data_IF_217191992516
#
_entry.id   IF_217191992516
#
_cell.length_a   1.000
_cell.length_b   1.000
_cell.length_c   1.000
_cell.angle_alpha   90.00
_cell.angle_beta   90.00
_cell.angle_gamma   90.00
#
_symmetry.space_group_name_H-M   'P 1'
#
loop_
_entity.id
_entity.type
_entity.pdbx_description
1 polymer ?
#
# COMPACT_ATOMS: atom_id res chain seq x y z
N UNK A 1 -9.64 30.34 30.33
CA UNK A 1 -10.26 29.33 30.10
C UNK A 1 -11.49 28.43 30.35
N UNK A 2 -12.71 28.60 30.17
CA UNK A 2 -13.68 28.27 31.17
C UNK A 2 -14.02 26.65 30.60
N UNK A 3 -13.51 26.07 31.23
CA UNK A 3 -13.99 24.16 31.69
C UNK A 3 -15.13 24.01 31.57
N UNK A 4 -16.01 23.52 30.24
CA UNK A 4 -17.38 23.08 30.31
C UNK A 4 -16.69 21.47 30.85
N UNK A 5 -17.62 21.57 32.03
CA UNK A 5 -17.49 19.69 33.14
C UNK A 5 -18.63 19.33 32.28
N UNK A 6 -18.29 18.61 31.13
CA UNK A 6 -20.16 17.39 31.21
C UNK A 6 -19.68 16.00 31.79
N UNK A 7 -21.28 15.88 32.32
CA UNK A 7 -21.25 15.11 33.30
C UNK A 7 -21.95 13.47 32.53
N UNK A 8 -21.23 12.25 32.65
CA UNK A 8 -21.97 11.20 32.47
C UNK A 8 -23.23 10.74 32.80
N UNK A 9 -24.03 10.21 31.79
CA UNK A 9 -25.63 10.15 31.94
C UNK A 9 -26.17 8.70 31.38
N UNK A 10 -26.90 7.82 30.92
CA UNK A 10 -26.75 6.40 30.35
C UNK A 10 -27.55 7.18 29.47
N UNK A 11 -27.87 8.66 29.23
CA UNK A 11 -28.44 8.63 27.49
C UNK A 11 -26.85 9.15 26.97
N UNK A 12 -25.78 9.61 27.16
CA UNK A 12 -24.89 10.41 26.21
C UNK A 12 -23.49 9.49 26.81
N UNK A 13 -23.18 8.71 27.81
CA UNK A 13 -21.83 7.94 27.93
C UNK A 13 -21.66 7.37 26.68
N UNK A 14 -22.42 6.62 25.78
CA UNK A 14 -22.27 6.08 24.61
C UNK A 14 -21.41 7.14 23.85
N UNK A 15 -22.08 8.56 23.26
CA UNK A 15 -21.40 9.07 22.31
C UNK A 15 -20.14 9.82 22.55
N UNK A 16 -20.03 10.31 23.98
CA UNK A 16 -18.82 10.86 25.38
C UNK A 16 -17.28 9.58 24.29
N UNK A 17 -17.85 8.40 25.09
CA UNK A 17 -17.29 7.46 24.73
C UNK A 17 -16.27 7.17 23.35
N UNK A 18 -17.49 7.36 22.10
CA UNK A 18 -17.19 7.31 20.58
C UNK A 18 -16.21 8.00 20.53
N UNK A 19 -16.75 9.72 20.97
CA UNK A 19 -16.09 10.91 20.72
C UNK A 19 -14.77 10.89 21.23
N UNK A 20 -14.49 10.38 22.48
CA UNK A 20 -12.66 9.83 22.79
C UNK A 20 -12.09 9.00 21.93
N UNK A 21 -12.58 8.06 21.75
CA UNK A 21 -11.82 6.85 20.93
C UNK A 21 -12.16 7.14 19.24
N UNK A 22 -12.60 7.76 18.99
CA UNK A 22 -12.48 8.87 17.59
C UNK A 22 -11.30 9.64 17.86
N UNK A 23 -11.35 10.57 19.17
CA UNK A 23 -10.10 11.65 18.92
C UNK A 23 -9.09 11.22 19.55
N UNK A 24 -8.60 9.81 19.87
CA UNK A 24 -7.53 9.09 20.31
C UNK A 24 -7.13 8.05 19.05
N UNK A 25 -8.19 8.49 17.92
CA UNK A 25 -7.74 7.37 16.44
C UNK A 25 -6.69 8.73 15.68
N UNK A 26 -5.35 7.71 15.42
CA UNK A 26 -4.70 8.13 14.36
C UNK A 26 -4.94 7.47 13.29
N UNK A 27 -4.70 8.40 11.96
CA UNK A 27 -4.84 8.22 10.75
C UNK A 27 -3.62 7.83 9.93
N UNK A 28 -3.10 6.90 9.41
CA UNK A 28 -1.95 6.46 8.62
C UNK A 28 -1.64 7.01 7.11
N UNK A 29 -2.70 7.57 7.20
CA UNK A 29 -2.93 8.52 5.51
C UNK A 29 -1.44 9.25 5.23
N UNK A 30 -1.04 9.58 5.95
CA UNK A 30 0.75 10.30 5.84
C UNK A 30 1.53 9.41 5.71
N UNK A 31 1.83 8.39 6.14
CA UNK A 31 2.82 7.19 5.78
C UNK A 31 2.05 6.20 4.88
N UNK A 32 1.00 6.12 4.64
CA UNK A 32 0.53 5.71 3.07
C UNK A 32 0.67 6.34 1.82
N UNK A 33 0.52 7.52 1.93
CA UNK A 33 0.70 8.61 0.88
C UNK A 33 2.51 8.59 0.24
N UNK A 34 3.10 8.54 1.90
CA UNK A 34 4.69 9.03 1.46
C UNK A 34 5.35 7.34 1.24
N UNK A 35 4.90 6.34 1.11
CA UNK A 35 4.69 4.71 0.96
C UNK A 35 4.42 4.82 -0.35
N UNK A 36 3.43 5.48 -0.88
CA UNK A 36 2.89 5.27 -2.65
C UNK A 36 4.62 6.06 -3.47
N UNK A 37 4.47 7.46 -2.90
CA UNK A 37 5.76 7.93 -3.91
C UNK A 37 6.70 7.58 -3.88
N UNK A 38 7.55 6.93 -2.83
CA UNK A 38 8.65 6.21 -2.65
C UNK A 38 8.23 4.43 -3.58
N UNK A 39 7.18 4.12 -3.60
CA UNK A 39 7.28 3.14 -4.55
C UNK A 39 6.94 3.50 -5.89
N UNK A 40 6.25 4.15 -6.36
CA UNK A 40 5.92 4.67 -7.60
C UNK A 40 7.22 5.37 -8.24
N UNK A 41 8.29 6.27 -7.78
CA UNK A 41 9.81 6.36 -8.18
C UNK A 41 10.64 5.43 -7.89
N UNK A 42 10.81 4.43 -7.08
CA UNK A 42 11.15 2.53 -7.20
C UNK A 42 10.73 1.80 -8.56
N UNK A 43 9.77 1.60 -8.53
CA UNK A 43 9.04 1.28 -10.16
C UNK A 43 9.49 1.95 -10.86
N UNK A 44 9.71 3.22 -11.19
CA UNK A 44 10.40 4.04 -12.49
C UNK A 44 11.61 4.08 -12.67
N UNK A 45 12.43 3.55 -11.10
CA UNK A 45 13.96 4.30 -11.28
C UNK A 45 14.77 2.37 -11.46
N UNK A 46 14.21 1.75 -10.71
CA UNK A 46 15.01 0.34 -10.12
C UNK A 46 14.84 -0.46 -10.58
N UNK A 47 13.39 -0.65 -11.36
CA UNK A 47 12.93 -1.81 -11.98
C UNK A 47 13.84 -1.61 -13.01
N UNK A 48 14.02 -2.87 -13.98
CA UNK A 48 14.23 -3.05 -15.31
C UNK A 48 12.80 -3.17 -16.06
N UNK A 49 12.75 -2.58 -17.58
CA UNK A 49 11.88 -2.50 -18.28
C UNK A 49 10.39 -3.70 -17.93
N UNK A 50 11.31 -4.73 -18.22
CA UNK A 50 10.54 -6.23 -18.16
C UNK A 50 9.90 -6.65 -16.63
N UNK A 51 10.67 -6.01 -15.73
CA UNK A 51 10.00 -5.97 -14.56
C UNK A 51 9.05 -5.28 -14.02
N UNK A 52 9.16 -4.03 -14.78
CA UNK A 52 7.87 -3.07 -14.63
C UNK A 52 6.78 -2.99 -15.05
N UNK A 53 7.21 -3.44 -16.63
CA UNK A 53 6.05 -4.41 -17.37
C UNK A 53 5.32 -5.04 -16.37
N UNK A 54 5.99 -6.20 -15.92
CA UNK A 54 5.14 -7.61 -15.66
C UNK A 54 4.50 -6.90 -13.59
N UNK A 55 5.45 -6.18 -13.27
CA UNK A 55 4.55 -5.58 -12.15
C UNK A 55 3.09 -4.73 -12.43
N UNK A 56 3.01 -3.57 -13.53
CA UNK A 56 1.97 -3.36 -13.68
C UNK A 56 0.94 -3.93 -14.36
N UNK A 57 1.21 -4.80 -15.05
CA UNK A 57 0.51 -5.30 -15.51
C UNK A 57 -0.52 -6.82 -14.56
N UNK A 58 0.02 -7.29 -14.20
CA UNK A 58 -0.07 -8.11 -13.03
C UNK A 58 -0.90 -7.58 -11.46
N UNK A 59 -0.47 -6.15 -10.94
CA UNK A 59 -0.80 -5.56 -10.02
C UNK A 59 -2.10 -4.72 -10.52
N UNK A 60 -2.10 -4.12 -11.33
CA UNK A 60 -2.62 -2.94 -11.94
C UNK A 60 -3.89 -3.17 -12.40
N UNK A 61 -3.25 -3.96 -14.00
CA UNK A 61 -4.26 -4.46 -14.71
C UNK A 61 -5.02 -5.97 -14.54
N UNK A 62 -4.95 -6.59 -13.47
CA UNK A 62 -5.57 -7.73 -12.81
C UNK A 62 -4.88 -8.99 -13.39
N UNK A 63 -3.91 -8.84 -14.76
CA UNK A 63 -3.80 -10.05 -15.48
C UNK A 63 -2.64 -11.15 -14.80
N UNK A 64 -3.23 -12.13 -14.99
CA UNK A 64 -2.06 -13.60 -14.62
C UNK A 64 -0.98 -13.45 -15.11
N UNK A 65 -0.13 -14.38 -14.61
CA UNK A 65 0.93 -14.50 -15.24
C UNK A 65 1.14 -15.45 -16.69
N UNK A 66 0.06 -16.40 -16.55
CA UNK A 66 0.44 -16.86 -17.72
C UNK A 66 -0.18 -16.15 -18.85
N UNK A 67 -1.29 -14.79 -19.14
CA UNK A 67 -1.97 -14.19 -19.76
C UNK A 67 -0.62 -13.05 -20.53
N UNK A 68 0.35 -12.79 -19.37
CA UNK A 68 1.79 -11.42 -19.53
C UNK A 68 2.04 -12.97 -20.26
N UNK A 69 2.68 -13.96 -19.82
CA UNK A 69 3.22 -14.72 -20.38
C UNK A 69 2.67 -15.17 -22.06
N UNK A 70 1.75 -15.09 -22.50
CA UNK A 70 1.35 -15.22 -23.97
C UNK A 70 1.56 -14.28 -24.87
N UNK A 71 1.50 -12.95 -24.19
CA UNK A 71 1.52 -11.69 -24.56
C UNK A 71 2.81 -10.95 -25.02
N UNK A 72 3.63 -11.98 -23.92
CA UNK A 72 5.33 -11.39 -24.35
C UNK A 72 5.85 -12.70 -24.91
N UNK A 73 5.26 -13.89 -24.80
CA UNK A 73 5.93 -14.66 -26.38
C UNK A 73 6.63 -15.47 -25.31
N UNK A 74 6.89 -15.69 -23.87
CA UNK A 74 7.68 -16.10 -22.92
C UNK A 74 6.91 -17.57 -22.04
N UNK A 75 7.87 -18.29 -20.92
CA UNK A 75 7.05 -19.63 -20.58
C UNK A 75 6.45 -18.46 -19.16
N UNK A 76 5.31 -18.89 -18.72
CA UNK A 76 4.86 -18.05 -17.27
C UNK A 76 5.97 -18.31 -15.80
N UNK A 77 7.29 -19.54 -15.86
CA UNK A 77 7.99 -19.23 -15.34
C UNK A 77 9.23 -18.29 -15.15
N UNK A 78 9.20 -17.70 -16.50
CA UNK A 78 10.06 -16.61 -16.52
C UNK A 78 9.14 -15.40 -16.28
N UNK A 79 7.81 -14.67 -16.62
CA UNK A 79 7.51 -13.69 -15.85
C UNK A 79 7.24 -14.22 -14.67
N UNK A 80 7.01 -15.29 -14.00
CA UNK A 80 6.97 -15.37 -12.10
C UNK A 80 8.43 -15.34 -11.84
N UNK A 81 9.61 -15.12 -12.35
CA UNK A 81 10.74 -14.74 -12.07
C UNK A 81 10.89 -13.27 -12.03
N UNK A 82 10.36 -12.65 -13.04
CA UNK A 82 10.08 -11.21 -13.17
C UNK A 82 9.75 -10.15 -11.95
N UNK A 83 8.45 -11.06 -11.56
CA UNK A 83 7.52 -10.77 -10.84
C UNK A 83 8.41 -10.49 -9.45
N UNK A 84 8.46 -11.71 -9.25
CA UNK A 84 9.20 -12.08 -7.83
C UNK A 84 10.51 -11.54 -7.36
N UNK A 85 11.39 -10.56 -8.63
CA UNK A 85 12.58 -10.39 -8.40
C UNK A 85 12.45 -8.64 -8.52
N UNK A 86 11.13 -8.22 -9.13
CA UNK A 86 10.50 -7.04 -8.36
C UNK A 86 10.50 -6.64 -7.66
N UNK A 87 9.43 -7.48 -6.90
CA UNK A 87 8.83 -7.73 -5.53
C UNK A 87 9.80 -7.57 -4.54
N UNK A 88 10.87 -8.58 -4.74
CA UNK A 88 12.15 -8.16 -3.88
C UNK A 88 12.81 -6.81 -3.77
N UNK A 89 12.73 -6.33 -4.98
CA UNK A 89 13.82 -4.97 -4.96
C UNK A 89 12.99 -3.92 -3.97
N UNK A 90 11.51 -4.16 -4.45
CA UNK A 90 10.09 -2.86 -3.76
C UNK A 90 10.27 -3.28 -2.38
N UNK A 91 10.58 -4.28 -1.79
CA UNK A 91 10.44 -4.53 -0.85
C UNK A 91 11.64 -4.30 -0.16
N UNK A 92 12.69 -4.80 -0.56
CA UNK A 92 13.87 -3.79 0.35
C UNK A 92 14.11 -2.08 0.39
N UNK A 93 13.46 -1.93 -0.90
CA UNK A 93 13.22 -0.24 -0.86
C UNK A 93 12.40 0.03 0.32
N UNK A 94 11.10 -0.46 0.10
CA UNK A 94 10.41 -0.05 1.63
C UNK A 94 10.58 -0.37 2.41
N UNK A 95 11.48 -1.26 3.25
CA UNK A 95 11.97 -1.52 4.35
C UNK A 95 12.92 -0.40 4.76
N UNK A 96 13.43 0.43 3.83
CA UNK A 96 14.38 1.26 4.48
C UNK A 96 13.03 2.67 5.16
N UNK A 97 12.01 3.11 5.10
CA UNK A 97 11.04 3.59 4.77
C UNK A 97 9.85 3.29 6.13
N UNK A 98 10.57 1.99 6.21
CA UNK A 98 8.60 1.85 7.64
C UNK A 98 10.02 1.75 8.92
#
# INVERSE_FOLDING_TARGET
MRTEVVHFTSKNTNKILFMKHIANGSTNEQSRNKMKKILSKAISSELTDLQKHCIVEHYLNGKTGKEIAKELGVNASTVSRHINAARKKLRNIASYYM
#
